data_IF_352044896797
#
_entry.id   IF_352044896797
#
_cell.length_a   1.000
_cell.length_b   1.000
_cell.length_c   1.000
_cell.angle_alpha   90.00
_cell.angle_beta   90.00
_cell.angle_gamma   90.00
#
_symmetry.space_group_name_H-M   'P 1'
#
loop_
_entity.id
_entity.type
_entity.pdbx_description
1 polymer ?
#
# COMPACT_ATOMS: atom_id res chain seq x y z
N UNK A 1 -2.25 -16.42 -26.15
CA UNK A 1 -1.85 -17.03 -25.70
C UNK A 1 -0.55 -16.68 -24.93
N UNK A 2 -0.43 -17.34 -23.72
CA UNK A 2 1.00 -16.79 -22.66
C UNK A 2 2.11 -17.33 -23.02
N UNK A 3 3.24 -16.40 -23.09
CA UNK A 3 4.51 -16.45 -23.20
C UNK A 3 5.59 -16.21 -22.00
N UNK A 4 6.38 -16.72 -21.64
CA UNK A 4 7.24 -15.92 -21.12
C UNK A 4 9.11 -16.70 -21.49
N UNK A 5 9.95 -15.74 -21.21
CA UNK A 5 10.99 -16.04 -21.85
C UNK A 5 11.83 -15.74 -20.36
N UNK A 6 13.15 -16.43 -20.17
CA UNK A 6 14.13 -16.27 -19.55
C UNK A 6 15.62 -16.29 -20.06
N UNK A 7 16.21 -15.11 -20.51
CA UNK A 7 17.64 -14.88 -20.74
C UNK A 7 18.53 -14.52 -19.98
N UNK A 8 19.94 -14.95 -20.49
CA UNK A 8 20.86 -14.81 -19.84
C UNK A 8 22.27 -15.17 -20.44
N UNK A 9 23.22 -13.54 -20.28
CA UNK A 9 24.60 -14.00 -21.15
C UNK A 9 25.54 -14.62 -20.16
N UNK A 10 24.84 -15.13 -18.89
CA UNK A 10 25.84 -16.31 -18.53
C UNK A 10 25.98 -17.68 -18.88
N UNK A 11 27.59 -17.86 -19.66
CA UNK A 11 27.94 -19.15 -20.18
C UNK A 11 27.66 -20.80 -19.36
N UNK A 12 26.88 -20.52 -18.33
CA UNK A 12 26.60 -21.36 -17.34
C UNK A 12 25.27 -21.36 -16.69
N UNK A 13 24.34 -20.68 -17.88
CA UNK A 13 23.17 -20.42 -17.99
C UNK A 13 22.07 -21.68 -18.01
N UNK A 14 22.92 -22.67 -18.54
CA UNK A 14 21.92 -23.89 -19.18
C UNK A 14 21.90 -24.82 -17.34
N UNK A 15 23.17 -24.71 -17.35
CA UNK A 15 23.04 -25.23 -15.82
C UNK A 15 22.90 -24.44 -14.54
N UNK A 16 22.34 -23.27 -14.35
CA UNK A 16 21.90 -22.47 -13.33
C UNK A 16 20.61 -22.94 -13.13
N UNK A 17 19.65 -22.74 -14.82
CA UNK A 17 18.58 -23.66 -14.81
C UNK A 17 18.32 -25.23 -15.03
N UNK A 18 19.07 -25.65 -14.95
CA UNK A 18 19.21 -27.19 -14.71
C UNK A 18 18.03 -27.49 -16.10
N UNK A 19 18.90 -27.01 -17.67
CA UNK A 19 17.92 -27.56 -18.45
C UNK A 19 19.49 -27.99 -19.68
N UNK A 20 18.94 -28.93 -20.19
CA UNK A 20 19.96 -29.12 -21.21
C UNK A 20 19.56 -29.03 -22.37
N UNK A 21 20.30 -27.95 -23.60
CA UNK A 21 19.74 -27.41 -25.16
C UNK A 21 19.27 -28.94 -25.75
N UNK A 22 20.16 -30.38 -25.55
CA UNK A 22 20.17 -31.44 -26.08
C UNK A 22 18.27 -31.52 -26.25
N UNK A 23 17.57 -31.73 -25.18
CA UNK A 23 16.66 -32.81 -24.92
C UNK A 23 15.65 -32.24 -25.57
N UNK A 24 15.35 -30.78 -26.48
CA UNK A 24 14.43 -30.53 -27.24
C UNK A 24 12.85 -30.13 -26.18
N UNK A 25 11.84 -30.47 -26.59
CA UNK A 25 10.79 -29.79 -25.75
C UNK A 25 10.08 -30.32 -24.30
N UNK A 26 10.30 -29.67 -23.34
CA UNK A 26 9.79 -30.29 -21.74
C UNK A 26 7.91 -29.64 -21.81
N UNK A 27 7.22 -30.37 -21.74
CA UNK A 27 6.01 -30.62 -21.54
C UNK A 27 5.70 -30.53 -20.02
N UNK A 28 4.74 -29.72 -19.46
CA UNK A 28 4.42 -29.73 -18.10
C UNK A 28 2.89 -29.77 -17.81
N UNK A 29 2.36 -30.45 -17.46
CA UNK A 29 0.63 -30.32 -16.71
C UNK A 29 0.75 -29.10 -16.01
N UNK A 30 0.09 -27.78 -15.89
CA UNK A 30 -0.16 -26.43 -15.10
C UNK A 30 -1.67 -25.79 -14.99
N UNK A 31 -2.19 -26.40 -14.52
CA UNK A 31 -3.67 -26.20 -13.47
C UNK A 31 -4.11 -27.28 -14.20
N UNK A 32 -5.12 -26.40 -15.50
CA UNK A 32 -5.71 -27.38 -16.55
C UNK A 32 -5.10 -27.81 -17.94
N UNK A 33 -4.44 -26.37 -18.37
CA UNK A 33 -3.55 -26.43 -19.63
C UNK A 33 -2.19 -26.93 -19.14
N UNK A 34 -1.36 -26.76 -20.29
CA UNK A 34 -0.58 -27.77 -20.88
C UNK A 34 0.81 -26.55 -21.20
N UNK A 35 1.75 -26.55 -20.08
CA UNK A 35 3.15 -25.95 -20.61
C UNK A 35 4.10 -26.17 -21.59
N UNK A 36 5.02 -25.73 -22.45
CA UNK A 36 5.99 -26.48 -23.27
C UNK A 36 7.04 -25.11 -23.29
N UNK A 37 8.46 -25.92 -22.87
CA UNK A 37 9.61 -25.68 -22.13
C UNK A 37 10.79 -25.83 -23.32
N UNK A 38 11.18 -24.72 -24.22
CA UNK A 38 12.35 -25.22 -25.16
C UNK A 38 13.09 -23.40 -25.08
N UNK A 39 14.40 -24.25 -25.51
CA UNK A 39 15.64 -23.40 -25.87
C UNK A 39 14.98 -22.85 -27.42
N UNK A 40 15.39 -21.66 -27.51
CA UNK A 40 15.62 -20.94 -28.90
C UNK A 40 16.77 -21.00 -29.13
N UNK A 41 17.93 -20.66 -28.63
CA UNK A 41 19.40 -20.35 -28.25
C UNK A 41 19.79 -20.99 -26.90
N UNK A 42 21.15 -21.12 -26.91
CA UNK A 42 21.65 -21.67 -25.42
C UNK A 42 21.34 -20.46 -24.43
N UNK A 43 21.38 -19.19 -24.81
CA UNK A 43 20.88 -17.49 -23.54
C UNK A 43 19.58 -17.81 -23.39
N UNK A 44 18.62 -18.37 -23.78
CA UNK A 44 17.55 -17.78 -23.93
C UNK A 44 16.16 -19.42 -23.62
N UNK A 45 15.49 -19.32 -22.72
CA UNK A 45 14.63 -20.33 -22.17
C UNK A 45 13.14 -19.94 -22.64
N UNK A 46 12.63 -20.41 -23.36
CA UNK A 46 10.99 -20.48 -23.66
C UNK A 46 9.83 -21.03 -22.74
N UNK A 47 9.02 -20.66 -22.18
CA UNK A 47 7.89 -21.50 -21.59
C UNK A 47 6.34 -20.73 -22.81
N UNK A 48 6.07 -21.69 -22.80
CA UNK A 48 4.66 -21.25 -23.51
C UNK A 48 3.71 -22.02 -22.89
N UNK A 49 2.77 -21.26 -22.72
CA UNK A 49 1.39 -21.78 -21.88
C UNK A 49 -0.15 -21.98 -23.22
N UNK A 50 -0.58 -23.28 -23.14
CA UNK A 50 -1.28 -23.71 -23.87
C UNK A 50 -2.67 -24.36 -22.98
N UNK A 51 -3.27 -23.22 -22.72
CA UNK A 51 -4.99 -23.96 -21.70
C UNK A 51 -5.74 -25.05 -22.23
N UNK A 52 -6.60 -25.61 -21.44
CA UNK A 52 -7.40 -26.54 -21.87
C UNK A 52 -8.86 -26.02 -22.86
N UNK A 53 -8.88 -26.85 -24.01
CA UNK A 53 -9.61 -26.78 -25.02
C UNK A 53 -11.37 -26.39 -23.73
N UNK A 54 -11.43 -27.09 -23.09
CA UNK A 54 -13.11 -26.87 -22.72
C UNK A 54 -12.44 -26.69 -21.15
N UNK A 55 -11.71 -26.74 -20.41
CA UNK A 55 -11.38 -25.84 -19.77
C UNK A 55 -10.62 -24.27 -18.83
N UNK A 56 -10.91 -24.04 -18.06
CA UNK A 56 -10.02 -22.90 -17.58
C UNK A 56 -9.29 -22.80 -16.60
N UNK A 57 -7.61 -22.42 -16.67
CA UNK A 57 -7.04 -22.78 -15.98
C UNK A 57 -6.88 -21.21 -14.89
N UNK A 58 -7.41 -20.05 -15.58
CA UNK A 58 -7.60 -18.34 -14.36
C UNK A 58 -8.38 -18.25 -14.61
N UNK A 59 -9.45 -18.58 -13.83
CA UNK A 59 -11.13 -18.37 -13.51
C UNK A 59 -11.15 -17.15 -12.84
N UNK A 60 -12.06 -15.96 -13.52
CA UNK A 60 -12.70 -14.98 -12.84
C UNK A 60 -13.50 -15.07 -11.52
N UNK A 61 -14.03 -16.15 -11.87
CA UNK A 61 -15.06 -16.92 -10.67
C UNK A 61 -14.77 -18.28 -10.72
N UNK A 62 -14.70 -18.67 -9.25
CA UNK A 62 -14.94 -20.14 -8.38
C UNK A 62 -15.72 -20.71 -8.91
N UNK A 63 -16.89 -20.99 -9.91
CA UNK A 63 -17.89 -21.63 -10.13
C UNK A 63 -17.85 -21.27 -11.80
N UNK A 64 -16.77 -20.31 -12.03
CA UNK A 64 -16.52 -20.48 -13.62
C UNK A 64 -16.69 -21.70 -15.09
N UNK A 65 -17.18 -22.68 -15.28
CA UNK A 65 -16.89 -23.60 -15.63
C UNK A 65 -17.24 -24.09 -17.31
N UNK A 66 -17.40 -22.78 -17.94
CA UNK A 66 -17.77 -22.76 -19.63
C UNK A 66 -16.73 -21.80 -20.06
N UNK A 67 -15.91 -22.05 -21.31
CA UNK A 67 -15.02 -21.68 -22.16
C UNK A 67 -15.43 -20.44 -23.02
N UNK A 68 -16.47 -19.27 -22.38
CA UNK A 68 -17.13 -18.97 -23.53
C UNK A 68 -16.29 -17.47 -24.57
N UNK A 69 -15.40 -16.96 -23.21
CA UNK A 69 -14.32 -15.72 -23.67
C UNK A 69 -13.37 -15.28 -22.97
N UNK A 70 -12.75 -16.26 -22.04
CA UNK A 70 -12.31 -15.69 -20.68
C UNK A 70 -10.69 -15.86 -21.80
N UNK A 71 -10.62 -14.40 -22.18
CA UNK A 71 -9.31 -13.68 -22.91
C UNK A 71 -8.03 -13.74 -21.62
N UNK A 72 -8.48 -13.41 -20.88
CA UNK A 72 -7.52 -13.15 -19.66
C UNK A 72 -6.44 -14.09 -19.56
N UNK A 73 -6.94 -15.79 -19.01
CA UNK A 73 -5.79 -16.54 -19.33
C UNK A 73 -4.68 -16.52 -19.81
N UNK A 74 -4.49 -15.66 -21.00
CA UNK A 74 -3.42 -15.46 -21.88
C UNK A 74 -2.51 -14.47 -21.38
N UNK A 75 -3.20 -13.39 -20.84
CA UNK A 75 -2.24 -12.11 -20.15
C UNK A 75 -2.14 -11.87 -18.70
N UNK A 76 -2.77 -13.04 -17.58
CA UNK A 76 -3.02 -13.22 -16.50
C UNK A 76 -1.45 -13.01 -15.77
N UNK A 77 -0.74 -12.34 -14.66
CA UNK A 77 0.18 -12.24 -13.85
C UNK A 77 0.11 -13.24 -13.45
N UNK A 78 -0.54 -14.52 -13.18
CA UNK A 78 -0.61 -15.39 -12.62
C UNK A 78 0.36 -17.32 -13.23
N UNK A 79 0.53 -16.54 -14.44
CA UNK A 79 0.85 -17.51 -15.31
C UNK A 79 2.47 -17.64 -15.54
N UNK A 80 2.89 -16.13 -15.40
CA UNK A 80 4.37 -15.95 -14.72
C UNK A 80 4.68 -16.72 -13.51
N UNK A 81 4.12 -16.48 -12.62
CA UNK A 81 4.48 -17.21 -11.39
C UNK A 81 4.49 -18.47 -11.40
N UNK A 82 3.39 -19.43 -11.94
CA UNK A 82 3.73 -20.66 -12.24
C UNK A 82 4.82 -21.00 -13.29
N UNK A 83 4.81 -20.52 -14.27
CA UNK A 83 6.48 -20.46 -14.75
C UNK A 83 7.58 -20.86 -13.99
N UNK A 84 7.69 -19.35 -13.19
CA UNK A 84 8.94 -19.55 -12.41
C UNK A 84 9.09 -20.90 -11.21
N UNK A 85 7.94 -20.96 -11.11
CA UNK A 85 7.66 -21.87 -10.12
C UNK A 85 8.25 -23.79 -10.89
N UNK A 86 7.09 -24.11 -11.83
CA UNK A 86 7.72 -25.12 -12.50
C UNK A 86 8.86 -24.83 -13.08
N UNK A 87 9.69 -24.51 -14.30
CA UNK A 87 10.71 -24.33 -14.68
C UNK A 87 12.02 -23.53 -14.64
N UNK A 88 11.44 -22.50 -13.49
CA UNK A 88 12.71 -22.19 -12.81
C UNK A 88 13.27 -21.95 -11.78
N UNK A 89 12.22 -23.11 -11.11
CA UNK A 89 12.00 -23.80 -9.53
C UNK A 89 14.03 -23.64 -8.87
N UNK A 90 14.06 -24.26 -9.76
CA UNK A 90 16.03 -24.49 -9.21
C UNK A 90 16.66 -23.36 -9.33
N UNK A 91 16.93 -22.33 -10.05
CA UNK A 91 17.68 -21.20 -9.76
C UNK A 91 16.69 -20.00 -8.88
N UNK A 92 15.28 -20.22 -8.42
CA UNK A 92 14.63 -19.52 -7.90
C UNK A 92 14.35 -20.09 -6.29
N UNK A 93 14.93 -21.12 -6.27
CA UNK A 93 14.78 -21.90 -4.31
C UNK A 93 16.32 -21.35 -3.94
N UNK A 94 17.33 -21.47 -4.65
CA UNK A 94 18.55 -21.35 -3.94
C UNK A 94 19.23 -20.66 -5.14
N UNK A 95 20.10 -19.37 -4.31
CA UNK A 95 21.18 -18.70 -5.60
C UNK A 95 22.41 -19.61 -5.16
N UNK A 96 23.27 -20.03 -6.58
CA UNK A 96 23.79 -20.95 -6.89
C UNK A 96 25.04 -19.86 -7.22
N UNK A 97 25.93 -20.10 -6.61
CA UNK A 97 27.12 -19.43 -6.64
C UNK A 97 28.09 -18.95 -8.17
N UNK A 98 27.17 -19.52 -9.10
CA UNK A 98 27.91 -19.31 -10.25
C UNK A 98 27.26 -18.46 -10.74
N UNK A 99 26.00 -18.42 -10.25
CA UNK A 99 24.82 -17.14 -10.64
C UNK A 99 25.57 -15.42 -10.22
N UNK A 100 26.84 -14.94 -10.44
CA UNK A 100 27.75 -13.66 -10.18
C UNK A 100 26.96 -12.73 -10.81
N UNK A 101 27.22 -11.61 -10.84
CA UNK A 101 27.02 -10.26 -11.52
C UNK A 101 27.77 -10.27 -12.27
N UNK A 102 27.49 -9.45 -13.13
CA UNK A 102 27.96 -8.86 -14.20
C UNK A 102 27.55 -9.25 -15.89
N UNK A 103 26.67 -10.31 -15.46
CA UNK A 103 25.88 -10.90 -16.68
C UNK A 103 24.80 -10.36 -17.04
N UNK A 104 24.27 -9.68 -18.20
CA UNK A 104 22.67 -9.70 -18.49
C UNK A 104 21.54 -10.60 -18.27
N UNK A 105 20.85 -10.31 -17.94
CA UNK A 105 19.67 -11.46 -17.14
C UNK A 105 18.55 -10.40 -17.37
N UNK A 106 17.62 -11.59 -18.39
CA UNK A 106 15.91 -10.78 -18.16
C UNK A 106 15.41 -11.89 -18.45
N UNK A 107 13.88 -11.13 -17.68
CA UNK A 107 12.70 -11.84 -18.00
C UNK A 107 11.58 -11.47 -18.43
N UNK A 108 11.38 -11.94 -19.73
CA UNK A 108 10.32 -11.50 -20.71
C UNK A 108 8.63 -11.90 -20.46
N UNK A 109 8.03 -11.36 -20.68
CA UNK A 109 6.35 -11.91 -20.40
C UNK A 109 5.84 -11.17 -21.86
N UNK A 110 5.73 -11.83 -22.59
CA UNK A 110 5.06 -11.87 -23.90
C UNK A 110 3.90 -10.67 -24.17
N UNK A 111 3.07 -11.07 -22.86
CA UNK A 111 1.49 -10.43 -22.88
C UNK A 111 1.31 -10.56 -21.20
N UNK A 112 1.25 -9.71 -20.32
CA UNK A 112 0.61 -9.18 -18.75
C UNK A 112 -0.41 -8.23 -18.44
N UNK A 113 -1.54 -8.62 -17.91
CA UNK A 113 -2.66 -7.69 -17.80
C UNK A 113 -1.85 -6.79 -16.37
N UNK A 114 -2.33 -5.43 -16.66
CA UNK A 114 -1.50 -4.02 -15.93
C UNK A 114 -2.74 -3.64 -15.50
N UNK A 115 -4.01 -3.19 -14.33
CA UNK A 115 -4.44 -2.35 -14.41
C UNK A 115 -3.96 -0.86 -13.77
N UNK A 116 -2.82 -1.44 -12.92
CA UNK A 116 -2.10 0.07 -12.12
C UNK A 116 -0.71 0.30 -12.68
N UNK A 117 -0.57 0.89 -13.92
CA UNK A 117 0.89 1.13 -14.12
C UNK A 117 1.81 1.29 -12.96
N UNK A 118 1.28 2.16 -11.99
CA UNK A 118 2.32 2.92 -10.67
C UNK A 118 3.05 1.72 -10.13
N UNK A 119 2.36 1.08 -10.36
CA UNK A 119 2.98 -0.62 -9.28
C UNK A 119 4.46 -0.90 -10.08
N UNK A 120 4.52 -0.81 -11.21
CA UNK A 120 6.24 -0.69 -12.41
C UNK A 120 6.51 0.54 -11.31
N UNK A 121 6.40 1.79 -11.95
CA UNK A 121 6.47 2.96 -11.81
C UNK A 121 7.49 2.62 -10.18
N UNK A 122 6.62 2.39 -9.14
CA UNK A 122 7.59 2.12 -7.81
C UNK A 122 8.30 1.07 -8.08
N UNK A 123 8.51 -0.08 -8.52
CA UNK A 123 9.24 -1.25 -8.28
C UNK A 123 10.66 -0.31 -9.24
N UNK A 124 10.46 0.30 -10.46
CA UNK A 124 11.28 0.73 -11.18
C UNK A 124 12.35 1.79 -10.44
N UNK A 125 11.51 2.67 -9.61
CA UNK A 125 12.26 3.60 -8.86
C UNK A 125 12.88 3.11 -7.52
N UNK A 126 12.13 2.08 -6.73
CA UNK A 126 12.51 1.40 -5.42
C UNK A 126 13.59 0.54 -5.78
N UNK A 127 13.74 -0.16 -6.88
CA UNK A 127 14.54 -1.49 -7.18
C UNK A 127 15.78 -0.96 -8.34
N UNK A 128 16.56 0.10 -8.10
CA UNK A 128 17.34 0.68 -9.21
C UNK A 128 18.20 -0.40 -9.34
N UNK A 129 18.59 -0.93 -9.25
CA UNK A 129 19.48 -2.27 -10.15
C UNK A 129 18.90 -3.02 -10.99
N UNK A 130 17.59 -3.19 -11.23
CA UNK A 130 16.92 -3.56 -12.31
C UNK A 130 16.19 -3.02 -13.24
N UNK A 131 15.39 -2.65 -14.36
CA UNK A 131 15.10 -2.47 -15.51
C UNK A 131 13.39 -2.66 -15.76
N UNK A 132 12.41 -1.88 -15.79
CA UNK A 132 11.66 -2.37 -16.16
C UNK A 132 10.85 -2.30 -17.22
N UNK A 133 10.82 -2.42 -18.49
CA UNK A 133 10.27 -2.00 -20.32
C UNK A 133 8.90 -2.96 -20.24
N UNK A 134 8.51 -1.36 -20.36
CA UNK A 134 6.75 -1.75 -21.27
C UNK A 134 6.12 -1.19 -22.44
N UNK A 135 5.72 -2.13 -22.79
CA UNK A 135 5.09 -2.41 -23.86
C UNK A 135 4.23 -2.25 -24.48
N UNK A 136 2.92 -1.63 -24.44
CA UNK A 136 1.43 -1.30 -24.85
C UNK A 136 1.14 -2.40 -25.75
N UNK A 137 0.47 -3.11 -25.68
CA UNK A 137 -0.52 -4.09 -26.57
C UNK A 137 -1.42 -3.68 -27.10
N UNK A 138 -2.36 -3.98 -26.18
CA UNK A 138 -3.58 -3.72 -26.20
C UNK A 138 -4.19 -3.67 -24.77
N UNK A 139 -5.32 -2.64 -25.11
CA UNK A 139 -6.37 -2.63 -23.53
C UNK A 139 -5.23 -2.49 -22.39
N UNK A 140 -5.24 -2.86 -21.22
CA UNK A 140 -4.52 -2.84 -20.16
C UNK A 140 -3.33 -4.24 -20.36
N UNK A 141 -3.26 -4.75 -21.34
CA UNK A 141 -2.34 -5.82 -21.83
C UNK A 141 -1.44 -5.25 -22.45
N UNK A 142 -0.06 -5.27 -21.53
CA UNK A 142 1.42 -5.15 -21.88
C UNK A 142 2.63 -6.25 -22.34
N UNK A 143 3.18 -5.75 -23.21
CA UNK A 143 4.32 -6.74 -23.10
C UNK A 143 5.49 -6.01 -21.81
N UNK A 144 6.11 -6.67 -20.83
CA UNK A 144 7.06 -6.69 -19.86
C UNK A 144 8.46 -7.31 -19.76
N UNK A 145 9.71 -6.31 -19.94
CA UNK A 145 10.87 -6.89 -20.00
C UNK A 145 11.45 -6.64 -18.47
N UNK A 146 11.64 -7.35 -17.43
CA UNK A 146 12.63 -7.20 -16.38
C UNK A 146 13.98 -7.06 -16.48
N UNK A 147 14.89 -7.04 -16.25
CA UNK A 147 16.54 -6.47 -17.08
C UNK A 147 17.08 -6.58 -15.41
N UNK A 148 18.49 -7.01 -15.22
CA UNK A 148 19.22 -6.88 -14.22
C UNK A 148 20.90 -7.30 -14.79
N UNK A 149 21.93 -6.97 -14.17
CA UNK A 149 23.18 -7.22 -14.38
C UNK A 149 23.45 -7.98 -12.70
N UNK A 150 23.06 -8.12 -11.85
CA UNK A 150 23.19 -9.27 -10.48
C UNK A 150 22.60 -10.23 -10.31
N UNK A 151 22.24 -10.94 -10.26
CA UNK A 151 21.90 -12.28 -10.62
C UNK A 151 20.38 -12.76 -11.01
N UNK A 152 20.27 -13.99 -12.01
CA UNK A 152 19.17 -14.80 -11.84
C UNK A 152 18.05 -14.96 -11.14
N UNK A 153 18.74 -15.31 -9.67
CA UNK A 153 17.99 -15.54 -8.45
C UNK A 153 17.45 -13.87 -8.37
N UNK A 154 17.83 -13.05 -8.08
CA UNK A 154 17.29 -11.90 -7.96
C UNK A 154 16.25 -11.17 -8.94
N UNK A 155 16.54 -11.32 -10.22
CA UNK A 155 15.36 -11.67 -11.14
C UNK A 155 14.23 -12.10 -10.78
N UNK A 156 13.97 -13.95 -10.81
CA UNK A 156 13.14 -14.12 -10.34
C UNK A 156 12.22 -13.92 -9.19
N UNK A 157 13.07 -13.00 -8.41
CA UNK A 157 12.43 -12.90 -6.90
C UNK A 157 11.54 -11.76 -7.12
N UNK A 158 12.41 -10.70 -8.44
CA UNK A 158 11.36 -9.29 -8.12
C UNK A 158 10.51 -9.57 -8.95
N UNK A 159 10.94 -10.39 -10.00
CA UNK A 159 9.63 -10.33 -11.19
C UNK A 159 8.28 -11.54 -10.34
N UNK A 160 8.26 -12.09 -9.82
CA UNK A 160 7.24 -13.17 -8.64
C UNK A 160 6.77 -11.91 -8.19
N UNK A 161 7.35 -11.30 -7.18
CA UNK A 161 6.91 -9.86 -6.37
C UNK A 161 5.93 -9.27 -7.17
N UNK A 162 6.52 -8.84 -8.43
CA UNK A 162 5.56 -7.64 -9.10
C UNK A 162 4.18 -8.63 -9.41
N UNK A 163 4.78 -9.91 -10.34
CA UNK A 163 3.43 -10.39 -11.19
C UNK A 163 2.56 -10.59 -9.61
N UNK A 164 3.14 -10.98 -8.32
CA UNK A 164 1.61 -11.59 -7.43
C UNK A 164 0.87 -9.71 -7.23
N UNK A 165 1.59 -9.19 -6.85
CA UNK A 165 1.25 -7.65 -7.13
C UNK A 165 0.00 -7.37 -7.76
N UNK A 166 0.59 -7.54 -9.37
CA UNK A 166 -0.07 -7.27 -10.74
C UNK A 166 -1.20 -8.39 -10.40
N UNK A 167 -1.50 -9.53 -10.17
CA UNK A 167 -2.25 -10.26 -10.04
C UNK A 167 -3.73 -10.02 -8.63
N UNK A 168 -3.11 -9.30 -8.06
CA UNK A 168 -4.12 -8.53 -7.21
C UNK A 168 -5.27 -7.64 -7.94
N UNK A 169 -4.67 -7.39 -8.35
CA UNK A 169 -5.80 -6.34 -9.46
C UNK A 169 -6.33 -6.77 -11.07
N UNK A 170 -5.89 -7.53 -11.44
CA UNK A 170 -6.31 -8.85 -12.36
C UNK A 170 -7.80 -9.11 -12.02
N UNK A 171 -8.14 -9.78 -13.14
CA UNK A 171 -10.05 -10.28 -12.80
C UNK A 171 -9.99 -11.38 -12.79
N UNK A 172 -8.67 -12.09 -12.08
CA UNK A 172 -8.76 -13.44 -11.87
C UNK A 172 -9.00 -13.44 -9.83
N UNK A 173 -9.58 -14.78 -9.74
CA UNK A 173 -9.76 -14.71 -8.29
C UNK A 173 -7.90 -15.25 -8.04
N UNK A 174 -7.71 -14.75 -6.87
CA UNK A 174 -6.34 -15.38 -5.95
C UNK A 174 -6.35 -15.82 -4.59
N UNK A 175 -6.43 -16.84 -4.55
CA UNK A 175 -6.49 -17.38 -2.73
C UNK A 175 -5.26 -17.33 -2.51
N UNK A 176 -5.15 -15.93 -1.52
CA UNK A 176 -4.02 -15.75 -1.06
C UNK A 176 -3.98 -16.68 0.71
N UNK A 177 -3.75 -17.83 0.44
CA UNK A 177 -3.53 -18.62 1.50
C UNK A 177 -1.84 -18.22 2.06
N UNK A 178 -2.13 -19.16 3.19
CA UNK A 178 -0.98 -18.79 4.30
C UNK A 178 0.31 -19.70 3.13
N UNK A 179 -0.34 -20.36 2.66
CA UNK A 179 0.74 -21.21 1.51
C UNK A 179 1.56 -20.45 0.62
N UNK A 180 1.02 -19.25 0.09
CA UNK A 180 1.40 -18.30 -0.65
C UNK A 180 1.99 -17.09 -0.18
N UNK A 181 1.86 -17.00 1.12
CA UNK A 181 2.71 -16.26 2.12
C UNK A 181 3.91 -16.82 1.93
N UNK A 182 3.86 -17.93 3.04
CA UNK A 182 5.17 -18.26 3.24
C UNK A 182 6.05 -18.41 1.90
N UNK A 183 5.64 -18.46 0.73
CA UNK A 183 6.30 -18.89 -0.51
C UNK A 183 6.42 -17.61 -0.71
N UNK A 184 5.64 -16.35 -0.74
CA UNK A 184 6.24 -15.12 -1.63
C UNK A 184 6.79 -14.10 -0.66
N UNK A 185 6.93 -14.05 0.42
CA UNK A 185 7.30 -13.45 2.03
C UNK A 185 9.02 -13.44 1.85
N UNK A 186 9.54 -14.66 1.21
CA UNK A 186 10.83 -14.79 1.22
C UNK A 186 11.40 -14.06 0.31
N UNK A 187 11.17 -14.21 -0.72
CA UNK A 187 11.10 -12.84 -2.32
C UNK A 187 11.43 -11.66 -1.40
N UNK A 188 10.64 -10.80 -0.93
CA UNK A 188 10.99 -9.69 -0.24
C UNK A 188 12.41 -9.56 0.30
N UNK A 189 12.66 -10.47 1.14
CA UNK A 189 13.90 -10.62 2.00
C UNK A 189 15.40 -10.93 0.84
N UNK A 190 15.31 -11.77 -0.12
CA UNK A 190 15.99 -12.00 -1.05
C UNK A 190 16.11 -10.73 -1.50
N UNK A 191 15.47 -9.79 -2.26
CA UNK A 191 15.51 -8.88 -2.72
C UNK A 191 16.12 -7.52 -2.25
N UNK A 192 16.22 -7.75 -0.39
CA UNK A 192 15.57 -6.81 0.38
C UNK A 192 15.25 -5.68 0.19
N UNK A 193 14.14 -5.49 -0.13
CA UNK A 193 12.78 -4.94 -0.72
C UNK A 193 13.04 -3.85 0.69
N UNK A 194 12.78 -2.34 -0.46
CA UNK A 194 12.72 -0.99 0.36
C UNK A 194 11.02 -1.32 1.51
N UNK A 195 11.39 -0.26 2.54
CA UNK A 195 10.27 -0.04 3.01
C UNK A 195 8.34 0.13 2.05
N UNK A 196 8.74 0.74 1.06
CA UNK A 196 6.77 0.83 0.64
C UNK A 196 6.99 -0.73 -0.42
N UNK A 197 7.30 -1.11 -0.94
CA UNK A 197 7.33 -2.55 -1.17
C UNK A 197 6.44 -3.57 -0.07
N UNK A 198 7.71 -3.41 1.26
CA UNK A 198 6.87 -4.07 2.15
C UNK A 198 5.67 -3.85 2.89
N UNK A 199 5.17 -2.66 2.65
CA UNK A 199 4.29 -1.73 3.65
C UNK A 199 2.81 -1.89 2.42
N UNK A 200 3.22 -2.25 1.31
CA UNK A 200 2.43 -2.54 0.31
C UNK A 200 1.62 -3.75 0.60
N UNK A 201 3.07 -4.80 0.30
CA UNK A 201 2.74 -5.85 0.67
C UNK A 201 2.00 -6.10 1.85
N UNK A 202 1.98 -5.83 2.90
CA UNK A 202 1.42 -5.98 4.11
C UNK A 202 0.11 -5.44 4.42
N UNK A 203 -0.17 -4.28 3.77
CA UNK A 203 -1.50 -4.13 3.50
C UNK A 203 -2.99 -4.72 2.56
N UNK A 204 -1.48 -5.33 1.57
CA UNK A 204 -2.36 -5.71 0.51
C UNK A 204 -2.58 -7.02 0.31
N UNK A 205 -1.59 -7.98 1.43
CA UNK A 205 -1.89 -9.79 1.41
C UNK A 205 -1.87 -10.03 2.93
N UNK A 206 -2.19 -9.34 3.89
CA UNK A 206 -1.99 -9.37 5.20
C UNK A 206 -3.23 -8.42 5.83
N UNK A 207 -4.62 -8.97 5.53
CA UNK A 207 -5.78 -8.30 5.58
C UNK A 207 -6.29 -8.54 6.84
N UNK A 208 -6.00 -9.60 7.53
CA UNK A 208 -6.37 -9.98 8.67
C UNK A 208 -5.40 -9.76 10.08
N UNK A 209 -6.11 -9.60 10.99
CA UNK A 209 -4.91 -9.35 12.34
C UNK A 209 -4.21 -10.66 12.55
N UNK A 210 -4.76 -11.42 12.24
CA UNK A 210 -4.08 -13.03 12.94
C UNK A 210 -2.80 -13.05 11.77
N UNK A 211 -3.11 -12.47 10.42
CA UNK A 211 -2.70 -12.76 9.70
C UNK A 211 -1.12 -11.68 9.78
N UNK A 212 -1.69 -10.53 9.72
CA UNK A 212 -0.34 -9.86 10.23
C UNK A 212 0.37 -10.19 11.19
N UNK A 213 -0.35 -10.72 12.46
CA UNK A 213 0.59 -10.98 13.39
C UNK A 213 1.33 -12.09 13.11
N UNK A 214 0.97 -13.10 12.43
CA UNK A 214 1.59 -14.07 12.02
C UNK A 214 3.08 -13.86 11.38
N UNK A 215 2.89 -12.90 10.27
CA UNK A 215 4.17 -13.04 8.94
C UNK A 215 4.57 -11.23 8.91
N UNK A 216 4.34 -10.49 10.44
CA UNK A 216 5.10 -9.33 10.45
C UNK A 216 6.46 -8.96 10.26
N UNK A 217 7.30 -9.86 11.09
CA UNK A 217 8.23 -10.20 11.59
C UNK A 217 9.32 -10.48 10.12
N UNK A 218 8.58 -11.35 9.33
CA UNK A 218 9.31 -11.45 8.62
C UNK A 218 9.14 -10.41 7.41
N UNK A 219 7.74 -9.82 6.79
CA UNK A 219 7.80 -8.67 6.07
C UNK A 219 8.94 -8.01 6.52
N UNK A 220 9.26 -7.39 8.09
CA UNK A 220 9.83 -6.16 8.24
C UNK A 220 11.63 -6.27 8.08
N UNK A 221 11.56 -7.75 8.01
CA UNK A 221 13.12 -8.18 7.73
C UNK A 221 13.81 -7.43 6.81
N UNK A 222 15.02 -6.54 7.02
CA UNK A 222 15.10 -5.68 6.02
C UNK A 222 17.07 -5.91 6.43
N UNK A 223 17.94 -5.71 5.26
CA UNK A 223 19.29 -4.99 6.13
C UNK A 223 19.58 -3.53 5.99
N UNK A 224 18.16 -2.72 5.01
CA UNK A 224 18.62 -1.38 5.26
C UNK A 224 18.26 -0.35 6.44
N UNK A 225 17.40 -0.81 7.09
CA UNK A 225 17.01 0.25 8.31
C UNK A 225 15.79 -1.41 9.29
N UNK A 226 15.37 -0.31 10.17
CA UNK A 226 14.57 -0.79 11.08
C UNK A 226 12.70 -0.51 10.86
N UNK A 227 12.06 -1.29 10.28
CA UNK A 227 10.36 -1.27 10.15
C UNK A 227 9.94 -1.73 11.20
N UNK A 228 8.81 -1.17 11.47
CA UNK A 228 7.71 -1.46 12.30
C UNK A 228 6.45 -0.80 11.91
N UNK A 229 6.15 -2.04 11.23
CA UNK A 229 4.77 -1.49 10.51
C UNK A 229 3.50 -2.17 11.22
N UNK A 230 2.58 -1.16 11.17
CA UNK A 230 1.29 -1.21 11.70
C UNK A 230 0.26 -2.22 10.75
N UNK A 231 -0.95 -2.41 11.70
CA UNK A 231 -2.05 -3.36 11.02
C UNK A 231 -2.35 -2.44 10.18
N UNK A 232 -3.01 -2.45 9.17
CA UNK A 232 -3.78 -1.58 7.93
C UNK A 232 -2.97 -0.23 7.35
N UNK A 233 -3.74 0.16 6.64
CA UNK A 233 -3.10 1.78 6.09
C UNK A 233 -2.71 2.63 7.28
N UNK A 234 -2.04 3.81 6.75
CA UNK A 234 -1.67 5.40 7.91
C UNK A 234 -2.96 5.45 8.56
N UNK A 235 -3.61 5.94 7.52
CA UNK A 235 -4.91 6.49 8.33
C UNK A 235 -5.99 5.73 8.40
N UNK A 236 -6.33 4.00 8.67
CA UNK A 236 -7.02 3.55 9.57
C UNK A 236 -6.00 3.23 10.67
N UNK A 237 -4.55 3.27 11.19
CA UNK A 237 -3.25 3.42 11.92
C UNK A 237 -3.67 4.60 13.12
N UNK A 238 -4.13 6.04 12.04
CA UNK A 238 -4.17 6.73 12.88
C UNK A 238 -5.62 7.05 13.41
N UNK A 239 -6.83 6.34 13.10
CA UNK A 239 -7.79 6.39 13.06
C UNK A 239 -8.10 5.70 14.84
N UNK A 240 -7.65 4.11 14.63
CA UNK A 240 -7.03 3.64 15.41
C UNK A 240 -6.39 4.09 16.81
N UNK A 241 -5.26 5.00 16.72
CA UNK A 241 -4.83 5.71 17.81
C UNK A 241 -5.26 7.12 18.17
N UNK A 242 -6.44 7.73 17.99
CA UNK A 242 -6.46 8.67 18.02
C UNK A 242 -8.44 7.95 18.88
N UNK A 243 -8.67 6.55 18.55
CA UNK A 243 -9.63 6.17 19.16
C UNK A 243 -9.30 4.95 20.67
N UNK A 244 -8.22 5.31 20.68
CA UNK A 244 -7.42 5.05 21.96
C UNK A 244 -6.98 5.81 22.91
N UNK A 245 -7.00 7.35 22.37
CA UNK A 245 -6.76 8.26 23.16
C UNK A 245 -7.91 8.95 23.55
N UNK A 246 -9.49 8.79 22.92
CA UNK A 246 -10.79 9.00 23.42
C UNK A 246 -11.20 8.52 24.14
N UNK A 247 -11.86 8.95 25.28
CA UNK A 247 -12.93 8.34 26.43
C UNK A 247 -14.04 8.05 25.64
N UNK A 248 -15.01 8.39 24.80
CA UNK A 248 -15.84 8.20 24.24
C UNK A 248 -17.28 8.88 25.40
N UNK A 249 -16.63 9.39 26.09
CA UNK A 249 -17.92 10.29 27.52
C UNK A 249 -18.63 11.45 27.13
N UNK A 250 -18.07 11.90 25.53
CA UNK A 250 -18.03 13.36 25.93
C UNK A 250 -18.89 13.42 24.19
N UNK A 251 -19.15 14.74 23.86
CA UNK A 251 -19.11 15.02 22.37
C UNK A 251 -17.92 15.39 21.87
N UNK A 252 -17.83 14.80 20.39
CA UNK A 252 -16.52 15.03 19.22
C UNK A 252 -17.40 15.83 18.53
N UNK A 253 -16.16 17.16 18.17
CA UNK A 253 -16.29 18.40 17.44
C UNK A 253 -15.30 17.56 16.34
N UNK A 254 -15.52 16.98 14.81
CA UNK A 254 -14.33 16.73 14.22
C UNK A 254 -14.86 17.71 12.74
N UNK A 255 -12.99 18.10 12.76
CA UNK A 255 -13.31 19.84 11.66
C UNK A 255 -11.99 18.71 10.39
N UNK A 256 -12.70 18.93 9.63
CA UNK A 256 -12.76 18.65 8.39
C UNK A 256 -12.94 16.92 8.21
N UNK A 257 -14.32 16.18 8.70
CA UNK A 257 -14.42 15.04 9.10
C UNK A 257 -14.82 14.35 7.70
N UNK A 258 -14.71 15.16 6.65
CA UNK A 258 -14.31 14.18 5.02
C UNK A 258 -16.03 13.61 4.70
N UNK A 259 -15.68 12.36 4.23
CA UNK A 259 -17.24 11.54 4.03
C UNK A 259 -17.37 10.65 5.61
N UNK A 260 -16.47 11.47 6.44
CA UNK A 260 -17.08 10.41 7.80
C UNK A 260 -15.99 9.07 7.58
N UNK A 261 -15.18 8.79 7.79
CA UNK A 261 -14.41 7.86 8.04
C UNK A 261 -14.21 7.95 9.73
N UNK A 262 -14.04 9.29 10.38
CA UNK A 262 -14.04 8.78 12.21
C UNK A 262 -15.61 9.01 12.36
N UNK A 263 -16.36 10.30 11.46
CA UNK A 263 -17.82 10.46 12.15
C UNK A 263 -18.36 9.12 12.90
N UNK A 264 -18.67 8.22 10.96
CA UNK A 264 -19.36 7.11 11.48
C UNK A 264 -19.19 5.91 11.89
N UNK A 265 -17.92 5.43 12.54
CA UNK A 265 -17.47 5.12 13.52
C UNK A 265 -17.24 5.24 14.67
N UNK A 266 -17.41 6.68 14.81
CA UNK A 266 -16.97 7.09 16.65
C UNK A 266 -18.94 7.67 16.71
N UNK A 267 -19.41 8.13 16.18
CA UNK A 267 -20.55 8.16 16.71
C UNK A 267 -21.35 7.18 17.01
N UNK A 268 -21.43 6.20 16.22
CA UNK A 268 -21.70 4.50 17.20
C UNK A 268 -21.44 4.69 18.62
N UNK A 269 -20.50 4.85 18.82
CA UNK A 269 -20.00 5.00 20.38
C UNK A 269 -20.41 5.87 21.64
N UNK A 270 -21.11 6.96 20.77
CA UNK A 270 -21.24 7.85 21.58
C UNK A 270 -22.67 7.55 21.75
N UNK A 271 -23.29 8.16 23.19
CA UNK A 271 -24.50 8.40 23.58
C UNK A 271 -24.73 10.15 23.29
N UNK A 272 -23.58 11.14 23.46
CA UNK A 272 -23.67 11.70 22.70
C UNK A 272 -23.90 12.55 21.66
N UNK A 273 -23.80 13.82 21.41
CA UNK A 273 -23.89 14.06 19.74
C UNK A 273 -22.09 14.07 18.77
N UNK A 274 -22.12 14.24 17.92
CA UNK A 274 -20.75 14.10 16.81
C UNK A 274 -20.97 15.16 16.11
N UNK A 275 -20.33 16.11 16.05
CA UNK A 275 -20.68 17.33 15.23
C UNK A 275 -19.32 17.21 14.19
N UNK A 276 -19.73 16.76 13.02
CA UNK A 276 -19.10 16.52 11.59
C UNK A 276 -18.98 18.05 11.32
N UNK A 277 -17.91 18.58 10.90
CA UNK A 277 -17.23 20.06 10.12
C UNK A 277 -17.22 20.08 9.31
N UNK A 278 -17.66 20.27 7.56
CA UNK A 278 -16.36 20.48 6.40
C UNK A 278 -17.04 21.48 5.86
N UNK A 279 -15.87 21.65 4.81
CA UNK A 279 -16.27 23.00 3.57
C UNK A 279 -16.99 22.44 2.79
N UNK A 280 -16.81 21.36 2.08
CA UNK A 280 -17.60 20.32 0.92
C UNK A 280 -18.83 20.03 1.58
N UNK A 281 -19.73 20.74 1.28
CA UNK A 281 -21.44 20.45 1.30
C UNK A 281 -21.48 18.41 0.96
N UNK A 282 -20.71 18.43 -0.19
CA UNK A 282 -21.17 17.27 -0.90
C UNK A 282 -20.80 16.05 0.34
N UNK A 283 -19.47 15.87 1.04
CA UNK A 283 -19.34 15.51 1.90
C UNK A 283 -19.78 15.30 2.87
N UNK A 284 -20.87 16.08 3.31
CA UNK A 284 -21.47 16.40 4.11
C UNK A 284 -22.63 15.66 4.28
N UNK A 285 -22.92 15.76 2.80
CA UNK A 285 -24.37 15.03 2.36
C UNK A 285 -24.09 13.24 2.15
N UNK A 286 -22.74 13.26 2.13
CA UNK A 286 -21.95 11.38 2.14
C UNK A 286 -22.02 11.15 3.54
N UNK A 287 -21.57 12.22 4.44
CA UNK A 287 -21.82 11.80 5.86
C UNK A 287 -23.41 11.43 6.58
N UNK A 288 -24.23 12.17 5.88
CA UNK A 288 -25.75 12.06 6.12
C UNK A 288 -26.49 10.92 5.92
N UNK A 289 -25.77 10.88 4.06
CA UNK A 289 -26.37 9.41 3.96
C UNK A 289 -25.80 8.05 4.46
N UNK A 290 -24.22 8.11 4.82
CA UNK A 290 -24.06 6.81 5.72
C UNK A 290 -24.60 6.91 7.09
N UNK A 291 -25.04 8.18 7.43
CA UNK A 291 -25.23 7.76 8.97
C UNK A 291 -26.73 7.41 9.02
N UNK A 292 -27.70 8.01 8.04
CA UNK A 292 -29.20 7.24 8.06
C UNK A 292 -29.70 5.77 7.49
N UNK A 293 -28.28 5.31 6.29
CA UNK A 293 -28.49 3.94 6.27
C UNK A 293 -27.84 3.28 7.55
N UNK A 294 -27.08 3.77 8.55
CA UNK A 294 -26.46 2.94 9.51
C UNK A 294 -27.73 3.50 10.73
N UNK A 295 -28.60 3.52 10.84
CA UNK A 295 -29.48 4.18 11.55
C UNK A 295 -28.49 5.32 13.19
N UNK A 296 -27.62 5.70 12.31
CA UNK A 296 -27.15 7.03 13.48
C UNK A 296 -27.77 7.90 13.48
N UNK A 297 -28.24 8.55 14.66
CA UNK A 297 -29.28 10.10 14.67
C UNK A 297 -28.52 10.88 15.32
N UNK A 298 -26.86 10.85 16.11
CA UNK A 298 -26.26 11.97 17.18
C UNK A 298 -25.32 12.91 16.24
N UNK A 299 -25.12 12.11 15.04
CA UNK A 299 -24.51 13.44 13.72
C UNK A 299 -25.04 14.43 13.76
N UNK A 300 -24.37 15.32 13.81
CA UNK A 300 -24.61 16.98 13.19
C UNK A 300 -23.84 17.13 12.20
N UNK A 301 -24.11 17.96 11.38
CA UNK A 301 -23.08 18.34 10.29
C UNK A 301 -23.13 19.67 9.96
N UNK A 302 -22.09 20.59 10.06
CA UNK A 302 -21.82 22.33 9.72
C UNK A 302 -21.08 22.22 8.88
N UNK A 303 -21.65 23.11 7.97
CA UNK A 303 -20.43 23.50 6.73
C UNK A 303 -19.04 24.63 7.24
N UNK A 304 -18.82 24.92 8.31
CA UNK A 304 -18.05 25.42 8.80
C UNK A 304 -17.70 25.33 10.56
N UNK A 305 -16.72 25.80 11.14
CA UNK A 305 -16.52 26.03 12.51
C UNK A 305 -17.42 27.28 12.77
N UNK A 306 -17.51 28.28 12.04
CA UNK A 306 -17.89 29.43 12.54
C UNK A 306 -19.45 29.25 12.16
N UNK A 307 -19.93 28.45 11.53
CA UNK A 307 -21.21 27.62 11.37
C UNK A 307 -21.79 27.06 12.75
N UNK A 308 -20.68 25.93 12.88
CA UNK A 308 -21.03 25.18 14.44
C UNK A 308 -20.90 26.45 15.86
N UNK A 309 -20.42 27.03 15.76
CA UNK A 309 -20.16 28.05 16.77
C UNK A 309 -21.34 28.91 17.16
N UNK A 310 -22.20 29.31 16.25
CA UNK A 310 -23.18 29.97 16.02
C UNK A 310 -24.63 29.10 17.19
N UNK A 311 -24.12 27.85 17.63
CA UNK A 311 -24.97 27.20 18.12
C UNK A 311 -25.09 26.55 18.99
N UNK A 312 -23.23 26.39 19.05
CA UNK A 312 -22.41 25.87 20.12
C UNK A 312 -22.66 26.63 21.64
N UNK A 313 -23.19 25.53 23.04
CA UNK A 313 -23.09 25.78 23.96
C UNK A 313 -22.71 26.17 25.27
N UNK A 314 -20.89 26.34 25.06
CA UNK A 314 -19.89 26.02 25.19
C UNK A 314 -19.65 24.81 26.38
N UNK A 315 -20.43 23.81 25.71
CA UNK A 315 -20.34 22.21 26.14
C UNK A 315 -18.89 22.00 26.09
N UNK A 316 -18.27 20.71 27.04
CA UNK A 316 -17.00 20.54 26.65
C UNK A 316 -17.09 19.08 25.99
N UNK A 317 -16.33 19.56 24.76
CA UNK A 317 -15.93 18.53 23.60
C UNK A 317 -15.08 17.57 23.73
N UNK A 318 -14.23 16.58 23.24
CA UNK A 318 -13.44 15.93 22.54
C UNK A 318 -13.48 16.54 20.59
N UNK A 319 -12.21 17.53 20.36
CA UNK A 319 -11.71 18.45 19.15
C UNK A 319 -10.73 17.16 18.34
N UNK A 320 -11.35 16.63 17.21
CA UNK A 320 -10.42 15.86 16.28
C UNK A 320 -10.43 17.19 15.03
N UNK A 321 -8.29 17.03 14.72
CA UNK A 321 -8.54 18.24 13.37
C UNK A 321 -7.16 16.98 12.63
N UNK A 322 -7.66 16.46 11.88
CA UNK A 322 -6.84 15.30 11.30
C UNK A 322 -6.46 15.17 9.99
N UNK A 323 -5.03 15.66 9.51
CA UNK A 323 -5.24 15.93 8.17
C UNK A 323 -5.71 17.20 7.36
N UNK A 324 -5.79 18.18 7.66
CA UNK A 324 -6.69 19.56 7.58
C UNK A 324 -5.58 20.58 7.46
N UNK A 325 -4.78 20.52 8.28
CA UNK A 325 -4.34 22.02 8.37
C UNK A 325 -2.96 22.09 7.20
N UNK A 326 -2.97 21.26 6.27
CA UNK A 326 -1.60 20.60 5.30
C UNK A 326 -2.43 21.33 4.28
N UNK A 327 -3.73 21.52 3.99
CA UNK A 327 -4.69 21.77 2.75
C UNK A 327 -4.97 23.19 3.17
N UNK A 328 -4.36 23.87 3.88
CA UNK A 328 -4.40 25.47 3.78
C UNK A 328 -2.86 26.49 4.10
N UNK A 329 -2.64 27.19 4.23
CA UNK A 329 -1.81 28.05 4.40
C UNK A 329 -1.09 28.03 5.75
N UNK A 330 0.44 28.37 6.42
CA UNK A 330 0.27 27.83 7.52
C UNK A 330 0.11 29.29 8.72
N UNK A 331 -0.40 30.18 7.92
CA UNK A 331 -1.54 31.15 9.01
C UNK A 331 -2.75 30.81 9.05
N UNK A 332 -3.67 30.35 7.92
CA UNK A 332 -4.90 30.05 8.15
C UNK A 332 -4.72 28.50 9.51
N UNK A 333 -3.98 27.98 9.07
CA UNK A 333 -3.79 26.82 9.93
C UNK A 333 -3.81 26.74 11.55
N UNK A 334 -2.66 28.01 11.38
CA UNK A 334 -2.87 28.73 12.93
C UNK A 334 -3.89 29.54 13.17
N UNK A 335 -4.92 30.40 12.88
CA UNK A 335 -5.61 30.87 12.94
C UNK A 335 -6.92 29.80 13.14
N UNK A 336 -6.88 28.89 12.50
CA UNK A 336 -7.53 27.77 12.93
C UNK A 336 -7.82 27.29 14.26
N UNK A 337 -6.56 26.85 14.67
CA UNK A 337 -6.19 26.10 15.86
C UNK A 337 -6.34 27.48 16.82
N UNK A 338 -5.92 28.30 16.93
CA UNK A 338 -6.33 29.84 17.55
C UNK A 338 -7.89 30.12 18.06
N UNK A 339 -8.72 29.58 17.05
CA UNK A 339 -9.87 30.05 16.97
C UNK A 339 -10.82 28.97 18.00
N UNK A 340 -10.25 27.87 17.73
CA UNK A 340 -10.65 26.28 18.53
C UNK A 340 -10.08 26.72 20.08
N UNK A 341 -9.18 27.00 19.65
CA UNK A 341 -8.24 27.00 21.56
C UNK A 341 -9.18 28.48 22.40
N UNK A 342 -9.43 29.27 21.57
CA UNK A 342 -9.90 30.57 22.50
C UNK A 342 -11.66 30.06 22.36
N UNK A 343 -12.61 29.82 21.37
CA UNK A 343 -13.96 29.61 21.48
C UNK A 343 -15.03 28.32 21.50
N UNK A 344 -13.86 26.75 21.77
CA UNK A 344 -14.04 25.88 21.95
C UNK A 344 -13.83 25.26 23.33
N UNK A 345 -14.80 25.39 24.49
CA UNK A 345 -14.41 24.24 25.54
C UNK A 345 -14.19 22.80 25.44
N UNK A 346 -12.93 22.37 25.05
CA UNK A 346 -12.50 21.37 25.08
C UNK A 346 -11.33 20.29 25.40
N UNK A 347 -11.96 19.11 26.27
CA UNK A 347 -10.75 18.02 26.90
C UNK A 347 -9.96 18.15 26.61
N UNK A 348 -9.99 17.44 25.03
CA UNK A 348 -8.66 17.15 24.73
C UNK A 348 -9.19 17.83 22.99
N UNK A 349 -7.56 18.51 22.34
CA UNK A 349 -7.62 18.71 20.77
C UNK A 349 -6.46 17.61 20.13
N UNK A 350 -6.88 16.89 19.42
CA UNK A 350 -6.27 16.31 18.68
C UNK A 350 -5.70 16.88 17.27
N UNK A 351 -4.47 17.08 17.14
CA UNK A 351 -4.19 17.82 15.75
C UNK A 351 -3.33 16.39 14.94
N UNK A 352 -3.43 16.53 13.71
CA UNK A 352 -2.39 15.29 13.02
C UNK A 352 -2.05 15.78 11.74
N UNK A 353 -0.53 15.75 11.38
CA UNK A 353 -0.29 16.05 9.94
C UNK A 353 0.73 15.44 9.32
N UNK A 354 0.77 14.84 8.32
CA UNK A 354 2.32 14.03 7.64
C UNK A 354 3.14 14.64 7.79
N UNK A 355 4.39 13.75 8.04
CA UNK A 355 5.65 13.53 8.53
C UNK A 355 6.48 13.94 7.49
N UNK A 356 6.50 15.28 7.15
CA UNK A 356 7.88 15.19 5.71
C UNK A 356 9.13 14.51 6.00
N UNK A 357 9.55 14.28 7.02
CA UNK A 357 11.11 13.60 7.37
C UNK A 357 10.74 11.83 6.86
N UNK A 358 9.52 11.55 6.77
CA UNK A 358 9.45 10.06 6.28
C UNK A 358 9.38 9.94 4.59
N UNK A 359 9.06 11.13 3.99
CA UNK A 359 8.92 10.76 2.56
C UNK A 359 9.82 10.22 1.75
N UNK A 360 10.95 10.38 2.60
CA UNK A 360 12.27 9.53 1.81
C UNK A 360 11.99 8.20 1.38
N UNK A 361 11.30 7.29 2.88
CA UNK A 361 10.78 5.93 2.19
C UNK A 361 9.76 5.81 1.53
N UNK A 362 9.07 6.54 1.15
CA UNK A 362 8.33 6.71 -0.15
C UNK A 362 8.78 6.87 -1.19
N UNK A 363 10.35 7.08 -1.45
CA UNK A 363 10.93 8.18 -2.45
C UNK A 363 10.44 9.29 -3.15
N UNK A 364 9.38 9.78 -1.93
CA UNK A 364 8.85 11.16 -2.80
C UNK A 364 9.42 11.77 -3.25
N UNK A 365 9.48 12.84 -4.47
CA UNK A 365 9.99 14.21 -4.81
C UNK A 365 8.91 14.91 -4.12
N UNK A 366 8.85 15.56 -3.33
CA UNK A 366 7.75 16.70 -2.58
C UNK A 366 6.86 16.47 -1.17
N UNK A 367 5.49 16.93 -2.03
CA UNK A 367 4.66 16.43 -1.05
C UNK A 367 4.00 15.16 -1.20
N UNK A 368 3.31 14.48 -0.18
CA UNK A 368 2.24 12.92 -0.54
C UNK A 368 1.33 13.25 -1.36
N UNK A 369 0.64 14.18 -1.01
CA UNK A 369 -0.19 14.99 -1.95
C UNK A 369 -0.15 16.68 -2.82
N UNK A 370 -0.35 16.14 -3.71
CA UNK A 370 -0.25 17.49 -4.85
C UNK A 370 -1.41 18.25 -4.35
N UNK A 371 -1.89 18.18 -3.61
CA UNK A 371 -2.87 19.37 -3.02
C UNK A 371 -2.67 19.89 -1.51
N UNK A 372 -1.38 19.31 -0.94
CA UNK A 372 -0.87 19.77 0.23
C UNK A 372 -0.13 21.63 -0.10
N UNK A 373 -0.14 22.21 0.85
CA UNK A 373 0.01 23.63 0.60
C UNK A 373 1.52 23.49 1.32
N UNK A 374 2.03 22.84 2.46
CA UNK A 374 2.79 22.47 2.93
C UNK A 374 3.30 21.06 3.52
N UNK A 375 4.10 20.51 3.88
CA UNK A 375 4.32 19.36 5.19
C UNK A 375 6.01 19.53 5.81
N UNK A 376 5.39 19.51 7.55
CA UNK A 376 6.99 19.80 7.86
C UNK A 376 7.96 18.27 8.38
N UNK A 377 8.96 18.09 8.86
CA UNK A 377 9.50 17.66 9.33
C UNK A 377 9.02 17.95 10.62
N UNK A 378 9.64 17.25 11.86
CA UNK A 378 8.79 17.23 13.16
C UNK A 378 9.90 18.25 14.07
N UNK A 379 11.02 18.90 14.27
CA UNK A 379 11.48 20.17 14.44
C UNK A 379 10.65 21.35 14.11
N UNK A 380 10.15 21.51 13.01
CA UNK A 380 9.74 22.40 11.95
C UNK A 380 8.36 22.22 12.88
N UNK A 381 7.67 21.26 12.24
CA UNK A 381 6.30 21.42 12.76
C UNK A 381 5.95 21.62 14.33
N UNK A 382 7.26 20.83 15.64
CA UNK A 382 7.28 21.34 17.10
C UNK A 382 6.83 22.75 17.08
N UNK A 383 8.12 23.47 16.44
CA UNK A 383 8.15 24.72 16.60
C UNK A 383 7.41 25.86 16.04
N UNK A 384 6.53 25.49 15.29
CA UNK A 384 5.42 26.06 14.59
C UNK A 384 4.12 25.52 15.13
N UNK A 385 3.95 24.73 15.71
CA UNK A 385 2.44 24.36 16.68
C UNK A 385 3.13 25.80 17.88
N UNK A 386 4.22 25.23 18.48
CA UNK A 386 4.33 26.19 19.40
C UNK A 386 4.30 27.72 19.37
N UNK A 387 4.83 28.64 18.63
CA UNK A 387 4.25 29.36 17.84
C UNK A 387 3.17 29.86 17.77
N UNK A 388 2.00 28.62 17.32
CA UNK A 388 0.81 29.06 17.00
C UNK A 388 -0.03 29.18 18.26
N UNK A 389 0.68 28.40 19.31
CA UNK A 389 -0.11 28.72 20.25
C UNK A 389 0.36 29.35 21.88
N UNK A 390 1.07 30.17 21.39
CA UNK A 390 2.08 30.83 22.41
C UNK A 390 0.97 31.58 22.89
N UNK A 391 0.56 32.10 24.06
CA UNK A 391 0.39 32.88 25.04
C UNK A 391 -0.92 32.24 25.30
N UNK A 392 -0.99 30.89 25.37
CA UNK A 392 -2.47 30.96 25.45
C UNK A 392 -1.99 29.72 26.42
N UNK A 393 -3.20 29.28 27.61
CA UNK A 393 -3.27 28.25 28.95
C UNK A 393 -3.23 27.19 28.12
N UNK A 394 -2.44 26.80 27.29
CA UNK A 394 -2.44 25.17 26.60
C UNK A 394 -1.35 24.39 26.97
N UNK A 395 -1.31 22.85 27.07
CA UNK A 395 -0.36 21.94 27.29
C UNK A 395 -0.27 21.24 26.41
N UNK A 396 0.82 20.43 25.50
CA UNK A 396 0.90 20.53 24.13
C UNK A 396 1.91 18.71 24.36
N UNK A 397 1.29 18.05 24.12
CA UNK A 397 1.61 16.24 24.41
C UNK A 397 2.03 16.23 22.59
N UNK A 398 3.07 16.12 22.11
CA UNK A 398 3.62 15.97 20.72
C UNK A 398 3.65 14.27 20.71
N UNK A 399 2.71 13.46 19.62
CA UNK A 399 2.65 12.35 19.22
C UNK A 399 3.34 11.95 17.49
N UNK A 400 3.61 10.70 17.71
CA UNK A 400 3.93 9.87 16.41
C UNK A 400 2.87 9.09 16.24
N UNK A 401 2.80 8.61 15.32
CA UNK A 401 1.45 7.59 14.35
C UNK A 401 1.83 7.29 12.97
N UNK A 402 1.27 5.50 13.24
CA UNK A 402 1.60 5.16 12.05
C UNK A 402 2.44 4.42 12.19
N UNK A 403 3.34 3.27 10.70
CA UNK A 403 4.58 2.64 10.12
C UNK A 403 5.89 3.58 10.84
N UNK A 404 6.99 2.53 11.18
CA UNK A 404 7.99 3.51 11.74
C UNK A 404 9.24 2.76 11.02
N UNK A 405 10.28 3.71 10.39
CA UNK A 405 11.03 3.71 9.90
C UNK A 405 12.47 4.42 10.58
N UNK A 406 12.91 3.29 11.17
CA UNK A 406 14.29 4.02 11.81
C UNK A 406 13.70 5.18 13.40
N UNK A 407 13.07 5.09 13.59
CA UNK A 407 12.41 5.75 14.77
C UNK A 407 11.59 7.29 14.24
N UNK A 408 11.45 7.00 12.37
CA UNK A 408 10.47 8.03 12.16
C UNK A 408 8.97 7.54 12.01
N UNK A 409 8.14 8.25 12.14
CA UNK A 409 6.99 7.68 11.84
C UNK A 409 6.24 8.33 10.32
N UNK A 410 5.37 7.58 9.93
CA UNK A 410 4.43 8.57 9.00
C UNK A 410 3.15 9.55 9.58
N UNK A 411 3.12 9.53 10.37
CA UNK A 411 2.37 10.93 10.78
C UNK A 411 3.08 11.55 12.45
N UNK A 412 2.88 12.34 12.21
CA UNK A 412 2.94 13.23 13.44
C UNK A 412 1.75 14.58 13.79
N UNK A 413 1.79 14.69 15.15
CA UNK A 413 0.34 15.33 15.51
C UNK A 413 0.61 15.92 17.05
N UNK A 414 -0.25 16.83 17.84
CA UNK A 414 -0.37 17.05 18.70
C UNK A 414 -1.42 16.71 19.73
N UNK A 415 -1.55 16.24 20.90
CA UNK A 415 -2.67 16.41 22.26
C UNK A 415 -2.27 17.43 22.49
N UNK A 416 -3.64 18.24 22.56
CA UNK A 416 -3.56 19.91 23.35
C UNK A 416 -4.72 19.78 24.58
N UNK A 417 -4.20 20.00 25.81
CA UNK A 417 -5.52 20.00 26.76
C UNK A 417 -5.18 21.35 27.22
N UNK A 418 -6.31 21.85 27.91
CA UNK A 418 -5.93 23.47 28.80
C UNK A 418 -5.25 23.26 29.78
N UNK A 419 -4.40 24.01 30.14
CA UNK A 419 -3.47 23.80 31.28
C UNK A 419 -4.18 23.71 32.82
N UNK A 420 -3.71 23.00 34.09
CA UNK A 420 -4.63 23.80 35.00
C UNK A 420 -3.73 25.21 34.90
N UNK A 421 -4.83 25.94 35.47
CA UNK A 421 -4.47 27.40 35.77
C UNK A 421 -4.18 27.90 37.20
#
# INVERSE_FOLDING_TARGET
MAIVQLKSSNPQFTFLIRKNPSTGMQLRQVRQGMTYGWYSDESTYNVYFKDADNDISYKKQEDESFEYLNVSRYNTPLFPLNAINDYFAAPFKKHDDRDAEGFEHAFFINMIHIDRLRYIDFFEKHLTEYSFTLEHRAHKSYALTIGTRKSLYGLLHVASVLCLFLSMFGDEQIDISDAVLDKYIPSLNVIDAPFYIRSLFARNFLHSRDRFKKYKADVERTDRYAIELGFGGTAMQRRSYIAGVLSFDKPILDIGCGEGFYAIPFAGKLESAYYAVDIDEELLDTVARKAAAKEIDNIATYPSLDRFLETYNDEKVDVILTEVIEHMSLEEAATLIRQIGAKVDFDRLIVTTPNADFNRYYELEGFRHEDHEWELGQTAFRQWFAVTVQGMPLDCEFVEIGDRVDGIHTTQGVIVRRGEG
#
